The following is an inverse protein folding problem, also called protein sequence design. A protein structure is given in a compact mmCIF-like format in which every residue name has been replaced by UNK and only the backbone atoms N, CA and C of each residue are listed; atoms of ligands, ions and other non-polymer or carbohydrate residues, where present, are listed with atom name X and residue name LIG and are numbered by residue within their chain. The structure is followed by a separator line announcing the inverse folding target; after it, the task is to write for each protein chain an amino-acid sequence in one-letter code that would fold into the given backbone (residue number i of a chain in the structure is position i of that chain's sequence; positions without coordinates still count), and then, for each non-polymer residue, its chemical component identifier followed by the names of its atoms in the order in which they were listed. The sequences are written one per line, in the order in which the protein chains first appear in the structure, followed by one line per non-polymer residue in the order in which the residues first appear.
data_IF_051138447721
#
_entry.id   IF_051138447721
#
_cell.length_a   1.000
_cell.length_b   1.000
_cell.length_c   1.000
_cell.angle_alpha   90.00
_cell.angle_beta   90.00
_cell.angle_gamma   90.00
#
_symmetry.space_group_name_H-M   'P 1'
#
loop_
_entity.id
_entity.type
_entity.pdbx_description
1 polymer ?
#
# COMPACT_ATOMS: atom_id res chain seq x y z
N UNK A 1 -5.02 -12.74 8.03
CA UNK A 1 -3.70 -11.81 8.00
C UNK A 1 -4.09 -10.83 7.81
N UNK A 2 -3.73 -9.74 8.39
CA UNK A 2 -4.14 -8.35 7.93
C UNK A 2 -3.13 -7.52 7.30
N UNK A 3 -3.58 -7.53 5.82
CA UNK A 3 -2.48 -6.51 4.85
C UNK A 3 -2.59 -5.72 4.87
N UNK A 4 -3.39 -4.98 5.49
CA UNK A 4 -3.10 -3.17 5.30
C UNK A 4 -1.48 -3.03 6.25
N UNK A 5 -1.67 -3.79 7.55
CA UNK A 5 -0.26 -3.96 8.88
C UNK A 5 0.20 -4.01 8.03
N UNK A 6 0.47 -5.29 7.53
CA UNK A 6 1.76 -5.64 6.85
C UNK A 6 2.40 -5.27 5.92
N UNK A 7 1.47 -4.49 4.93
CA UNK A 7 2.02 -3.05 4.09
C UNK A 7 2.69 -2.77 4.76
N UNK A 8 1.94 -1.96 5.83
CA UNK A 8 2.31 -0.47 6.18
C UNK A 8 3.91 -0.72 7.00
N UNK A 9 3.56 -1.84 7.70
CA UNK A 9 4.93 -2.42 8.62
C UNK A 9 6.29 -2.26 7.45
N UNK A 10 6.23 -3.29 6.36
CA UNK A 10 7.17 -3.44 5.75
C UNK A 10 7.12 -2.14 4.81
N UNK A 11 6.85 -1.52 4.66
CA UNK A 11 7.09 -0.55 3.60
C UNK A 11 7.70 0.86 4.63
N UNK A 12 7.27 0.73 5.79
CA UNK A 12 7.99 1.99 7.11
C UNK A 12 9.21 1.15 7.50
N UNK A 13 9.59 0.00 7.05
CA UNK A 13 11.18 -0.70 7.29
C UNK A 13 11.62 -0.21 6.36
N UNK A 14 11.27 -0.47 4.53
CA UNK A 14 11.91 -0.01 3.54
C UNK A 14 12.14 -1.04 2.84
N UNK A 15 11.27 -2.19 3.32
CA UNK A 15 11.45 -3.54 2.09
C UNK A 15 10.55 -3.38 1.27
N UNK A 16 9.36 -2.22 1.27
CA UNK A 16 8.54 -2.23 0.45
C UNK A 16 8.82 -0.86 -0.13
N UNK A 17 8.36 -0.42 -1.46
CA UNK A 17 8.47 1.05 -2.24
C UNK A 17 6.86 1.17 -1.97
N UNK A 18 6.44 2.06 -3.22
CA UNK A 18 5.56 2.55 -3.13
C UNK A 18 4.62 1.40 -4.52
N UNK A 19 5.48 1.19 -5.25
CA UNK A 19 4.52 0.26 -6.01
C UNK A 19 4.35 -0.97 -5.77
N UNK A 20 5.06 -1.71 -4.34
CA UNK A 20 4.35 -2.60 -3.95
C UNK A 20 3.26 -2.64 -3.41
N UNK A 21 2.91 -1.59 -2.63
CA UNK A 21 2.19 -1.24 -2.00
C UNK A 21 0.67 -1.13 -2.80
N UNK A 22 0.96 -0.79 -4.10
CA UNK A 22 -0.21 -0.46 -5.46
C UNK A 22 -0.51 -1.45 -5.39
N UNK A 23 0.58 -2.76 -5.19
CA UNK A 23 -0.11 -4.26 -5.86
C UNK A 23 -0.76 -4.70 -4.88
N UNK A 24 -1.07 -3.82 -3.67
CA UNK A 24 -1.69 -4.79 -2.60
C UNK A 24 -3.47 -4.42 -3.12
N UNK A 25 -3.31 -2.59 -3.24
CA UNK A 25 -4.88 -2.36 -3.78
C UNK A 25 -5.04 -2.94 -5.15
N UNK A 26 -4.26 -3.54 -6.45
CA UNK A 26 -4.85 -4.07 -7.15
C UNK A 26 -5.36 -5.59 -6.76
N UNK A 27 -4.87 -6.13 -6.23
CA UNK A 27 -5.14 -7.26 -5.54
C UNK A 27 -6.16 -6.95 -4.44
N UNK A 28 -6.57 -6.21 -4.82
CA UNK A 28 -8.05 -5.76 -3.02
C UNK A 28 -7.23 -6.57 -2.49
N UNK A 29 -6.58 -6.49 -1.98
CA UNK A 29 -6.26 -6.38 -0.42
C UNK A 29 -6.15 -5.08 0.21
N UNK A 30 -5.72 -4.17 0.25
CA UNK A 30 -6.26 -3.22 0.97
C UNK A 30 -7.13 -1.78 0.29
N UNK A 31 -6.75 -1.09 0.76
CA UNK A 31 -7.58 -0.07 -0.24
C UNK A 31 -7.15 1.21 -0.81
N UNK A 32 -7.34 1.95 -1.83
CA UNK A 32 -7.21 3.17 -1.90
C UNK A 32 -6.55 4.40 -0.71
N UNK A 33 -7.54 4.33 0.31
CA UNK A 33 -7.41 5.41 1.17
C UNK A 33 -6.58 4.61 2.14
N UNK A 34 -6.06 2.72 2.45
CA UNK A 34 -5.60 2.47 3.20
C UNK A 34 -3.86 2.60 2.53
N UNK A 35 -4.00 2.83 1.38
CA UNK A 35 -2.68 3.14 0.29
C UNK A 35 -1.52 4.20 1.20
N UNK A 36 -2.56 5.28 1.13
CA UNK A 36 -2.30 6.74 1.28
C UNK A 36 -2.13 6.75 2.74
N UNK A 37 -2.58 5.82 3.92
CA UNK A 37 -2.28 6.32 4.94
C UNK A 37 -0.84 5.43 5.13
N UNK A 38 -0.50 4.59 4.36
CA UNK A 38 0.51 4.03 4.12
C UNK A 38 1.66 4.61 3.73
N UNK A 39 1.66 5.25 3.06
CA UNK A 39 2.72 6.07 2.23
C UNK A 39 2.54 7.53 1.92
N UNK A 40 1.28 7.90 2.53
CA UNK A 40 1.19 9.19 2.19
C UNK A 40 1.23 9.77 1.32
N UNK A 41 0.62 9.25 0.16
CA UNK A 41 0.80 9.53 -1.35
C UNK A 41 -0.67 9.33 -1.62
N UNK A 42 -1.43 10.32 -2.56
CA UNK A 42 -2.60 9.92 -2.84
C UNK A 42 -2.90 8.27 -3.62
N UNK A 43 -3.67 7.61 -3.93
CA UNK A 43 -3.52 6.50 -5.20
C UNK A 43 -3.74 7.09 -6.45
N UNK A 44 -3.24 6.98 -7.36
CA UNK A 44 -3.58 7.43 -8.70
C UNK A 44 -3.74 6.06 -9.32
N UNK A 45 -4.60 5.09 -9.78
CA UNK A 45 -4.49 4.00 -10.61
C UNK A 45 -3.79 4.06 -11.96
N UNK A 46 -2.83 3.22 -12.42
CA UNK A 46 -2.43 3.84 -13.48
C UNK A 46 -3.37 3.98 -14.83
N UNK A 47 -3.02 5.38 -15.55
CA UNK A 47 -4.03 5.55 -16.71
C UNK A 47 -3.24 4.06 -17.76
#
# INVERSE_FOLDING_TARGET
MDYFKTAKRYFDLGYYDTEDVKLFVRAKKITAEQYKEITGIDYVPAA
#
